data_IF_268776962576
#
_entry.id   IF_268776962576
#
_cell.length_a   1.000
_cell.length_b   1.000
_cell.length_c   1.000
_cell.angle_alpha   90.00
_cell.angle_beta   90.00
_cell.angle_gamma   90.00
#
_symmetry.space_group_name_H-M   'P 1'
#
loop_
_entity.id
_entity.type
_entity.pdbx_description
1 polymer ?
#
# COMPACT_ATOMS: atom_id res chain seq x y z
N UNK A 1 0.73 -2.50 17.84
CA UNK A 1 0.59 -1.27 17.28
C UNK A 1 0.22 -0.83 15.60
N UNK A 2 -1.07 -0.96 15.26
CA UNK A 2 -1.21 -0.68 14.21
C UNK A 2 -0.69 0.58 13.12
N UNK A 3 -0.13 -0.05 11.62
CA UNK A 3 0.52 1.08 11.55
C UNK A 3 -0.62 1.66 10.37
N UNK A 4 -0.46 2.99 10.51
CA UNK A 4 -1.42 4.32 10.46
C UNK A 4 -0.32 5.03 9.14
N UNK A 5 -1.26 4.59 8.10
CA UNK A 5 -0.39 5.49 6.82
C UNK A 5 -0.68 7.10 6.74
N UNK A 6 0.51 7.94 6.17
CA UNK A 6 0.12 8.83 5.60
C UNK A 6 -0.94 9.31 4.14
N UNK A 7 -0.88 10.23 3.98
CA UNK A 7 -1.90 10.78 3.23
C UNK A 7 -1.27 10.26 1.93
N UNK A 8 -0.08 10.58 2.05
CA UNK A 8 1.36 10.42 0.92
C UNK A 8 1.55 8.68 0.33
N UNK A 9 1.37 8.04 1.25
CA UNK A 9 1.20 6.52 1.26
C UNK A 9 0.38 5.96 0.40
N UNK A 10 -0.93 6.58 1.13
CA UNK A 10 -1.93 6.35 0.31
C UNK A 10 -2.34 6.78 -0.57
N UNK A 11 -1.94 7.86 -1.29
CA UNK A 11 -1.26 8.42 -2.68
C UNK A 11 -0.86 7.56 -3.84
N UNK A 12 0.69 7.36 -2.78
CA UNK A 12 1.57 6.33 -4.17
C UNK A 12 0.69 4.79 -3.97
N UNK A 13 -0.01 4.35 -2.78
CA UNK A 13 -0.57 3.12 -3.02
C UNK A 13 -1.81 3.19 -3.89
N UNK A 14 -2.46 4.42 -4.13
CA UNK A 14 -3.54 4.55 -5.40
C UNK A 14 -3.20 4.59 -6.38
N UNK A 15 -2.19 5.29 -7.15
CA UNK A 15 -1.57 5.71 -7.78
C UNK A 15 -0.35 3.81 -8.84
N UNK A 16 0.00 3.45 -7.58
CA UNK A 16 0.76 1.84 -8.24
C UNK A 16 -0.46 0.93 -8.68
N UNK A 17 -1.65 1.00 -7.34
CA UNK A 17 -2.73 -0.20 -7.94
C UNK A 17 -3.34 0.45 -9.34
N UNK A 18 -3.34 1.76 -9.97
CA UNK A 18 -4.23 2.38 -11.09
C UNK A 18 -3.57 2.04 -12.20
N UNK A 19 -1.72 1.94 -12.03
CA UNK A 19 -1.13 1.23 -12.89
C UNK A 19 -1.00 -0.27 -13.24
N UNK A 20 -1.68 -0.72 -12.07
CA UNK A 20 -1.88 -1.78 -12.30
C UNK A 20 -0.59 -2.97 -11.90
N UNK A 21 -0.02 -2.56 -10.60
CA UNK A 21 0.93 -2.99 -9.51
C UNK A 21 0.05 -3.74 -8.61
N UNK A 22 0.18 -5.00 -7.96
CA UNK A 22 -0.67 -5.87 -7.56
C UNK A 22 -0.20 -5.33 -5.83
N UNK A 23 -0.74 -5.55 -5.38
CA UNK A 23 -1.15 -5.15 -3.91
C UNK A 23 0.10 -6.15 -2.81
N UNK A 24 0.25 -7.23 -3.30
CA UNK A 24 1.39 -8.09 -2.75
C UNK A 24 2.95 -6.79 -2.81
N UNK A 25 3.49 -6.58 -4.10
CA UNK A 25 4.23 -5.71 -4.77
C UNK A 25 4.47 -4.21 -4.16
N UNK A 26 3.36 -3.60 -3.94
CA UNK A 26 2.52 -2.46 -3.32
C UNK A 26 3.33 -2.66 -2.14
N UNK A 27 3.04 -3.57 -1.31
CA UNK A 27 3.40 -4.44 0.43
C UNK A 27 4.65 -4.29 0.37
N UNK A 28 5.37 -5.01 -0.62
CA UNK A 28 6.98 -5.05 -0.11
C UNK A 28 7.66 -3.94 -0.54
N UNK A 29 7.28 -2.69 -1.68
CA UNK A 29 7.40 -1.30 -1.55
C UNK A 29 7.25 -0.54 -0.16
N UNK A 30 6.30 -0.53 0.36
CA UNK A 30 6.21 0.04 1.48
C UNK A 30 6.63 -0.82 2.54
N UNK A 31 7.35 -2.09 2.79
CA UNK A 31 7.51 -2.83 3.82
C UNK A 31 6.21 -3.45 4.59
N UNK A 32 5.33 -3.65 4.20
CA UNK A 32 4.01 -3.82 4.80
C UNK A 32 3.63 -5.34 4.44
N UNK A 33 2.45 -5.60 5.35
CA UNK A 33 2.05 -6.92 4.97
C UNK A 33 0.79 -6.66 3.93
N UNK A 34 0.68 -7.83 2.55
CA UNK A 34 0.12 -7.17 1.56
C UNK A 34 -1.67 -7.37 2.29
N UNK A 35 -2.41 -7.80 3.47
CA UNK A 35 -3.04 -7.48 3.88
C UNK A 35 -3.69 -6.45 4.84
N UNK A 36 -2.55 -5.84 4.72
CA UNK A 36 -2.59 -4.47 5.20
C UNK A 36 -2.85 -3.34 4.33
N UNK A 37 -2.23 -3.41 3.04
CA UNK A 37 -2.72 -2.55 1.87
C UNK A 37 -3.91 -2.64 1.40
N UNK A 38 -4.11 -3.88 1.48
CA UNK A 38 -5.59 -4.64 0.81
C UNK A 38 -6.84 -3.90 1.91
N UNK A 39 -6.65 -3.76 2.98
CA UNK A 39 -7.48 -2.96 4.23
C UNK A 39 -7.64 -1.75 4.66
N UNK A 40 -6.83 -0.78 4.57
CA UNK A 40 -6.40 0.34 4.46
C UNK A 40 -7.39 1.28 3.43
#
# INVERSE_FOLDING_TARGET
MRRTFTAEEKASVFELWKNGTGFSEIANILGSKPGTIFTM
#
